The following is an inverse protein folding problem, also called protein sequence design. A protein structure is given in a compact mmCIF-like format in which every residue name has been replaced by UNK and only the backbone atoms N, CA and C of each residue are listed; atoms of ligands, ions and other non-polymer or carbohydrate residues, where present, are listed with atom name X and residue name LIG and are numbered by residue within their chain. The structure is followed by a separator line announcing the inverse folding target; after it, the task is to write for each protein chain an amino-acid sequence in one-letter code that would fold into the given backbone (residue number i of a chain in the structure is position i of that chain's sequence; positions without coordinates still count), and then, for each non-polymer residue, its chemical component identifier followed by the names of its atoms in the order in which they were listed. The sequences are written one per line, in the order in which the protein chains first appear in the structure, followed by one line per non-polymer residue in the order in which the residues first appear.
data_IF_526115276634
#
_entry.id   IF_526115276634
#
_cell.length_a   1.000
_cell.length_b   1.000
_cell.length_c   1.000
_cell.angle_alpha   90.00
_cell.angle_beta   90.00
_cell.angle_gamma   90.00
#
_symmetry.space_group_name_H-M   'P 1'
#
loop_
_entity.id
_entity.type
_entity.pdbx_description
1 polymer ?
#
# COMPACT_ATOMS: atom_id res chain seq x y z
N UNK A 1 0.91 -9.38 22.93
CA UNK A 1 0.69 -10.04 21.59
C UNK A 1 0.51 -11.56 21.86
N UNK A 2 -0.27 -12.03 21.56
CA UNK A 2 -0.35 -13.61 21.75
C UNK A 2 0.88 -14.21 20.81
N UNK A 3 1.32 -15.00 20.78
CA UNK A 3 2.18 -16.01 20.30
C UNK A 3 1.55 -16.60 18.76
N UNK A 4 2.17 -16.40 17.50
CA UNK A 4 1.65 -16.97 16.28
C UNK A 4 1.79 -18.28 16.58
N UNK A 5 0.84 -18.85 17.10
CA UNK A 5 0.45 -20.69 17.11
C UNK A 5 1.04 -21.58 15.66
N UNK A 6 2.20 -22.16 15.27
CA UNK A 6 2.56 -22.71 14.11
C UNK A 6 2.28 -24.11 14.32
N UNK A 7 0.74 -24.61 13.90
CA UNK A 7 0.49 -26.13 13.54
C UNK A 7 1.76 -27.02 13.03
N UNK A 8 1.61 -28.57 13.13
CA UNK A 8 2.05 -29.41 12.86
C UNK A 8 1.87 -29.48 11.59
N UNK A 9 2.63 -29.33 10.67
CA UNK A 9 2.29 -29.42 8.86
C UNK A 9 3.29 -30.71 8.33
N UNK A 10 2.68 -31.00 6.74
CA UNK A 10 3.55 -32.02 6.24
C UNK A 10 3.88 -31.57 5.03
N UNK A 11 4.18 -29.96 5.22
CA UNK A 11 4.75 -28.98 4.21
C UNK A 11 6.70 -28.98 4.78
N UNK A 12 7.09 -29.52 3.64
CA UNK A 12 8.68 -29.04 3.25
C UNK A 12 8.33 -27.64 3.30
N UNK A 13 8.82 -27.19 3.98
CA UNK A 13 9.52 -25.70 3.65
C UNK A 13 10.70 -24.91 3.28
N UNK A 14 11.78 -26.51 3.64
CA UNK A 14 13.30 -26.32 3.06
C UNK A 14 13.85 -25.44 1.96
N UNK A 15 12.89 -25.30 1.02
CA UNK A 15 13.43 -24.27 -0.03
C UNK A 15 13.05 -23.38 -0.35
N UNK A 16 12.35 -22.95 0.47
CA UNK A 16 12.09 -21.12 1.28
C UNK A 16 12.47 -21.09 1.87
N UNK A 17 13.50 -21.60 3.06
CA UNK A 17 14.41 -21.46 4.07
C UNK A 17 15.68 -21.09 3.19
N UNK A 18 16.01 -22.21 2.61
CA UNK A 18 17.30 -22.33 1.91
C UNK A 18 17.18 -20.58 0.88
N UNK A 19 16.43 -20.88 0.13
CA UNK A 19 16.29 -19.03 -0.47
C UNK A 19 16.14 -18.28 0.02
N UNK A 20 15.45 -18.05 1.05
CA UNK A 20 15.24 -16.68 2.04
C UNK A 20 16.98 -16.89 2.49
N UNK A 21 17.50 -17.62 3.08
CA UNK A 21 18.53 -17.37 3.79
C UNK A 21 19.24 -17.31 2.54
N UNK A 22 19.42 -17.27 1.91
CA UNK A 22 20.62 -16.87 0.77
C UNK A 22 20.40 -15.49 0.24
N UNK A 23 19.51 -14.95 0.12
CA UNK A 23 19.53 -13.58 -0.06
C UNK A 23 19.59 -12.83 0.75
N UNK A 24 20.04 -13.36 2.44
CA UNK A 24 20.66 -12.48 3.55
C UNK A 24 22.23 -12.84 3.59
N UNK A 25 22.73 -14.01 3.11
CA UNK A 25 23.44 -14.13 2.67
C UNK A 25 24.74 -13.37 1.75
N UNK A 26 24.07 -12.95 0.55
CA UNK A 26 24.14 -12.40 -0.60
C UNK A 26 24.15 -10.60 -0.53
N UNK A 27 23.25 -10.80 0.82
CA UNK A 27 23.45 -9.23 1.49
C UNK A 27 22.54 -8.44 0.57
N UNK A 28 21.35 -9.17 -0.08
CA UNK A 28 19.94 -8.43 -1.01
C UNK A 28 18.90 -7.83 0.08
N UNK A 29 19.05 -8.92 0.98
CA UNK A 29 18.03 -8.44 2.13
C UNK A 29 19.15 -8.03 3.53
N UNK A 30 18.79 -7.24 4.18
CA UNK A 30 18.92 -7.02 5.32
C UNK A 30 18.31 -8.21 6.63
N UNK A 31 16.86 -8.52 6.22
CA UNK A 31 16.22 -9.64 7.03
C UNK A 31 14.77 -9.58 6.39
N UNK A 32 14.27 -10.59 6.62
CA UNK A 32 13.15 -10.94 6.18
C UNK A 32 12.11 -11.92 7.11
N UNK A 33 11.09 -12.07 7.16
CA UNK A 33 10.21 -12.88 7.70
C UNK A 33 8.98 -13.41 6.36
N UNK A 34 9.01 -14.86 6.75
CA UNK A 34 8.04 -15.73 5.98
C UNK A 34 7.08 -16.71 6.57
N UNK A 35 6.15 -16.06 6.16
CA UNK A 35 4.52 -16.52 6.81
C UNK A 35 3.54 -17.65 5.85
N UNK A 36 3.62 -18.90 6.26
CA UNK A 36 2.82 -19.79 5.11
C UNK A 36 1.21 -20.34 6.02
N UNK A 37 0.34 -20.33 5.12
CA UNK A 37 -1.37 -20.43 5.67
C UNK A 37 -1.64 -21.74 4.97
N UNK A 38 -2.35 -22.57 5.92
CA UNK A 38 -3.48 -23.15 4.65
C UNK A 38 -5.09 -23.12 5.58
N UNK A 39 -5.94 -22.12 4.90
CA UNK A 39 -6.89 -21.69 5.38
C UNK A 39 -6.76 -20.75 6.26
N UNK A 40 -6.97 -20.97 7.24
CA UNK A 40 -7.13 -19.62 8.51
C UNK A 40 -5.35 -20.15 9.82
N UNK A 41 -5.17 -21.26 9.20
CA UNK A 41 -4.05 -21.91 10.26
C UNK A 41 -2.09 -21.83 9.57
N UNK A 42 -1.50 -21.27 10.36
CA UNK A 42 -0.49 -20.95 10.49
C UNK A 42 0.16 -22.22 10.39
N UNK A 43 0.87 -22.69 8.97
CA UNK A 43 1.84 -24.18 9.11
C UNK A 43 3.66 -23.49 8.58
N UNK A 44 3.87 -22.48 8.77
CA UNK A 44 5.27 -22.19 8.83
C UNK A 44 4.99 -20.81 9.24
N UNK A 45 6.26 -20.32 10.21
CA UNK A 45 6.64 -18.96 10.62
C UNK A 45 7.65 -18.72 10.87
N UNK A 46 8.70 -18.14 9.93
CA UNK A 46 10.67 -18.34 10.03
C UNK A 46 10.74 -16.73 9.37
N UNK A 47 11.83 -16.38 10.80
CA UNK A 47 12.42 -15.23 10.46
C UNK A 47 13.90 -15.47 10.06
N UNK A 48 14.26 -14.17 9.18
CA UNK A 48 16.21 -14.42 8.53
C UNK A 48 16.56 -13.24 9.14
N UNK A 49 18.13 -13.43 8.97
CA UNK A 49 18.92 -12.13 8.94
C UNK A 49 18.57 -11.03 10.09
N UNK A 50 18.72 -9.90 10.44
CA UNK A 50 19.12 -9.19 11.20
C UNK A 50 18.41 -7.54 11.02
N UNK A 51 17.55 -7.21 12.13
CA UNK A 51 16.87 -5.80 12.44
C UNK A 51 17.90 -4.50 12.63
N UNK A 52 18.97 -5.08 13.25
CA UNK A 52 20.21 -4.07 12.95
C UNK A 52 21.70 -5.12 12.49
N UNK A 53 21.54 -4.17 11.19
CA UNK A 53 22.98 -5.00 10.64
C UNK A 53 24.35 -4.37 11.78
N UNK A 54 24.61 -3.45 12.43
CA UNK A 54 25.73 -3.02 13.48
C UNK A 54 26.01 -3.77 14.26
N UNK A 55 25.22 -4.33 14.97
CA UNK A 55 24.10 -4.46 16.18
C UNK A 55 24.29 -5.86 16.08
N UNK A 56 24.45 -6.50 14.68
CA UNK A 56 23.59 -7.62 14.64
C UNK A 56 22.74 -8.36 15.46
N UNK A 57 21.56 -7.66 15.83
CA UNK A 57 20.48 -8.04 16.50
C UNK A 57 19.33 -8.87 15.82
N UNK A 58 19.20 -9.92 15.90
CA UNK A 58 18.62 -10.74 15.12
C UNK A 58 16.58 -10.08 14.94
N UNK A 59 16.81 -11.17 13.43
CA UNK A 59 15.11 -10.32 13.55
C UNK A 59 14.27 -11.13 14.14
N UNK A 60 13.42 -10.28 14.69
CA UNK A 60 12.16 -11.20 16.27
C UNK A 60 11.08 -11.05 15.45
N UNK A 61 9.93 -11.89 15.59
CA UNK A 61 9.08 -12.23 15.60
C UNK A 61 7.96 -11.52 15.08
N UNK A 62 8.28 -10.43 16.21
CA UNK A 62 7.24 -9.54 16.60
C UNK A 62 7.63 -7.82 16.12
N UNK A 63 8.76 -7.86 14.90
CA UNK A 63 8.87 -6.83 14.23
C UNK A 63 7.96 -6.13 13.70
N UNK A 64 8.38 -4.57 14.02
CA UNK A 64 7.61 -3.92 13.05
C UNK A 64 7.87 -3.20 11.99
N UNK A 65 7.18 -3.58 11.13
CA UNK A 65 7.62 -3.23 9.24
C UNK A 65 6.69 -1.71 9.31
N UNK A 66 7.85 -1.42 8.17
CA UNK A 66 6.84 -0.18 6.95
C UNK A 66 6.55 -0.66 6.09
N UNK A 67 4.75 -0.81 6.11
CA UNK A 67 4.17 -1.94 5.04
C UNK A 67 4.10 -1.12 4.20
N UNK A 68 4.10 0.50 3.33
CA UNK A 68 4.16 1.26 2.19
C UNK A 68 2.47 0.31 1.56
N UNK A 69 2.47 0.32 0.90
CA UNK A 69 1.16 -0.16 0.06
C UNK A 69 0.82 -1.34 0.42
N UNK A 70 1.33 -2.31 0.83
CA UNK A 70 0.49 -3.22 1.20
C UNK A 70 -0.64 -2.70 2.83
N UNK A 71 -0.81 -1.31 3.28
CA UNK A 71 -1.58 -0.53 4.09
C UNK A 71 -2.67 -0.62 3.08
N UNK A 72 -2.66 -0.51 2.00
CA UNK A 72 -3.95 -0.16 1.13
C UNK A 72 -4.82 -1.11 1.02
N UNK A 73 -4.07 -2.46 1.27
CA UNK A 73 -5.37 -3.95 1.62
C UNK A 73 -6.24 -3.64 2.82
N UNK A 74 -5.36 -3.61 4.15
CA UNK A 74 -5.83 -3.18 5.29
C UNK A 74 -7.08 -2.29 5.04
N UNK A 75 -6.72 -0.99 4.80
CA UNK A 75 -7.89 0.34 5.09
C UNK A 75 -8.81 -0.30 3.82
N UNK A 76 -8.82 -0.77 2.78
CA UNK A 76 -9.88 -1.27 1.86
C UNK A 76 -10.72 -2.33 2.72
N UNK A 77 -10.36 -3.27 3.31
CA UNK A 77 -10.95 -4.19 4.05
C UNK A 77 -11.75 -3.17 5.21
N UNK A 78 -11.47 -2.52 5.89
CA UNK A 78 -11.93 -1.53 6.93
C UNK A 78 -12.63 -0.51 6.32
N UNK A 79 -12.83 -0.18 4.93
CA UNK A 79 -13.69 0.08 4.23
C UNK A 79 -14.91 -0.44 4.41
N UNK A 80 -14.72 -1.85 3.59
CA UNK A 80 -15.78 -2.38 3.42
C UNK A 80 -16.44 -3.24 4.40
N UNK A 81 -15.59 -3.41 5.60
CA UNK A 81 -16.72 -3.07 6.94
C UNK A 81 -17.73 -2.37 7.17
N UNK A 82 -17.29 -1.19 6.67
CA UNK A 82 -18.66 0.11 7.07
C UNK A 82 -19.33 -0.10 5.70
N UNK A 83 -18.70 -0.86 4.55
CA UNK A 83 -19.82 -1.12 3.06
C UNK A 83 -21.45 -1.92 3.94
N UNK A 84 -20.83 -2.69 4.37
CA UNK A 84 -21.45 -4.25 5.31
C UNK A 84 -22.14 -3.64 6.13
N UNK A 85 -22.02 -2.38 7.04
CA UNK A 85 -22.96 -2.06 7.85
C UNK A 85 -23.84 -0.97 6.93
N UNK A 86 -23.94 -0.80 5.86
CA UNK A 86 -24.80 0.07 5.06
C UNK A 86 -24.24 1.64 4.83
N UNK A 87 -23.23 1.98 5.63
CA UNK A 87 -22.62 3.31 6.04
C UNK A 87 -22.28 4.31 4.59
N UNK A 88 -22.10 3.64 3.27
CA UNK A 88 -21.78 3.80 1.95
C UNK A 88 -22.59 2.89 1.25
N UNK A 89 -22.54 3.60 -0.23
CA UNK A 89 -22.41 3.25 -1.54
C UNK A 89 -21.23 3.15 -2.35
N UNK A 90 -20.98 1.55 -2.71
CA UNK A 90 -19.81 2.12 -4.05
C UNK A 90 -19.86 2.72 -4.73
N UNK A 91 -21.23 3.49 -5.41
CA UNK A 91 -21.30 4.31 -5.92
C UNK A 91 -21.38 5.91 -5.55
N UNK A 92 -21.53 5.85 -4.59
CA UNK A 92 -21.48 7.41 -3.90
C UNK A 92 -20.17 8.01 -4.18
N UNK A 93 -20.24 9.73 -4.65
CA UNK A 93 -19.39 10.57 -4.78
C UNK A 93 -18.29 10.77 -3.91
N UNK A 94 -16.95 10.69 -4.12
CA UNK A 94 -16.21 11.34 -3.10
C UNK A 94 -16.42 12.54 -2.03
N UNK A 95 -17.21 13.42 -2.97
CA UNK A 95 -17.56 15.09 -2.39
C UNK A 95 -18.54 14.51 -1.01
N UNK A 96 -19.35 13.33 -1.02
CA UNK A 96 -20.39 13.21 -0.22
C UNK A 96 -19.45 12.79 1.22
N UNK A 97 -18.31 12.65 1.08
CA UNK A 97 -17.77 12.36 2.57
C UNK A 97 -16.28 13.50 2.33
N UNK A 98 -16.15 13.93 1.51
CA UNK A 98 -14.41 14.72 0.96
C UNK A 98 -15.35 16.45 0.50
N UNK A 99 -16.29 17.10 0.73
CA UNK A 99 -16.22 18.25 0.11
C UNK A 99 -15.75 18.85 -0.86
N UNK A 100 -14.46 18.60 -1.20
CA UNK A 100 -13.29 19.51 -1.87
C UNK A 100 -13.40 18.96 -3.17
N UNK A 101 -13.48 17.59 -2.92
CA UNK A 101 -13.89 16.59 -4.39
C UNK A 101 -15.42 17.05 -4.99
N UNK A 102 -15.93 18.13 -4.75
CA UNK A 102 -16.80 18.82 -5.48
C UNK A 102 -16.84 19.13 -7.29
N UNK A 103 -16.22 20.07 -7.03
CA UNK A 103 -15.63 20.51 -8.09
C UNK A 103 -13.77 20.83 -8.69
N UNK A 104 -13.92 19.71 -9.00
CA UNK A 104 -13.23 18.65 -9.39
C UNK A 104 -12.62 19.03 -10.80
N UNK A 105 -11.33 19.61 -11.52
CA UNK A 105 -10.58 19.62 -12.77
C UNK A 105 -10.19 18.85 -13.37
N UNK A 106 -10.17 18.46 -14.70
CA UNK A 106 -9.33 17.65 -15.09
C UNK A 106 -8.77 17.88 -16.56
N UNK A 107 -7.27 17.81 -16.53
CA UNK A 107 -6.47 18.29 -17.77
C UNK A 107 -7.63 18.02 -19.59
N UNK A 108 -7.75 18.56 -20.37
CA UNK A 108 -8.16 18.62 -21.85
C UNK A 108 -7.18 17.07 -22.02
N UNK A 109 -8.25 16.63 -22.93
CA UNK A 109 -7.37 15.93 -24.33
C UNK A 109 -6.40 16.04 -25.21
N UNK A 110 -4.89 16.49 -24.58
CA UNK A 110 -3.72 17.18 -25.55
C UNK A 110 -3.13 17.89 -25.17
N UNK A 111 -3.88 18.23 -23.49
CA UNK A 111 -3.39 19.61 -22.94
C UNK A 111 -1.60 19.38 -23.14
N UNK A 112 -1.37 21.04 -23.23
CA UNK A 112 0.19 21.45 -23.18
C UNK A 112 0.36 21.83 -22.10
N UNK A 113 -0.37 22.23 -21.19
CA UNK A 113 0.24 22.79 -20.28
C UNK A 113 -1.15 22.58 -18.64
N UNK A 114 -0.42 22.82 -17.50
CA UNK A 114 -1.31 22.84 -16.14
C UNK A 114 -2.56 23.65 -16.52
N UNK A 115 -2.88 25.08 -17.35
CA UNK A 115 -4.04 25.78 -17.60
C UNK A 115 -4.78 25.32 -18.53
N UNK A 116 -4.46 24.34 -18.91
CA UNK A 116 -5.69 23.41 -20.17
C UNK A 116 -6.44 22.78 -19.45
N UNK A 117 -7.52 23.02 -18.00
CA UNK A 117 -7.95 22.29 -17.55
C UNK A 117 -9.50 22.28 -18.11
N UNK A 118 -10.64 21.45 -17.65
CA UNK A 118 -12.19 21.60 -17.60
C UNK A 118 -12.40 21.21 -16.35
N UNK A 119 -13.25 21.97 -16.59
CA UNK A 119 -14.77 20.37 -15.03
C UNK A 119 -15.22 19.13 -15.40
N UNK A 120 -14.84 18.30 -14.74
CA UNK A 120 -14.80 16.72 -14.98
C UNK A 120 -16.53 16.87 -14.89
N UNK A 121 -16.72 15.84 -15.81
CA UNK A 121 -18.17 15.73 -16.41
C UNK A 121 -18.98 14.42 -15.65
N UNK A 122 -17.83 14.00 -14.54
CA UNK A 122 -18.32 12.92 -13.74
C UNK A 122 -17.72 12.70 -12.15
N UNK A 123 -18.15 13.11 -11.21
CA UNK A 123 -17.82 13.17 -10.15
C UNK A 123 -16.70 11.83 -9.65
N UNK A 124 -15.91 11.64 -8.97
CA UNK A 124 -14.82 10.56 -8.13
C UNK A 124 -15.77 9.72 -7.68
N UNK A 125 -15.98 8.42 -7.79
CA UNK A 125 -16.85 7.27 -6.34
C UNK A 125 -16.03 6.88 -6.00
N UNK A 126 -16.51 6.23 -5.04
CA UNK A 126 -15.86 5.13 -4.06
C UNK A 126 -15.08 4.61 -4.58
N UNK A 127 -15.72 3.44 -5.36
CA UNK A 127 -15.55 2.10 -6.37
C UNK A 127 -14.28 2.62 -7.12
N UNK A 128 -14.09 3.59 -7.48
CA UNK A 128 -12.95 4.04 -8.61
C UNK A 128 -11.48 4.18 -7.77
N UNK A 129 -12.09 4.86 -6.99
CA UNK A 129 -10.45 4.71 -5.90
C UNK A 129 -10.03 3.27 -5.29
N UNK A 130 -11.03 2.36 -5.05
CA UNK A 130 -10.76 1.11 -4.53
C UNK A 130 -10.02 0.38 -6.05
N UNK A 131 -10.59 0.41 -6.63
CA UNK A 131 -10.00 0.25 -8.23
C UNK A 131 -8.92 0.58 -9.22
N UNK A 132 -8.30 1.74 -8.36
CA UNK A 132 -7.46 2.66 -9.14
C UNK A 132 -7.84 3.35 -10.48
N UNK A 133 -8.85 3.40 -10.42
CA UNK A 133 -9.43 3.92 -12.03
C UNK A 133 -9.99 5.68 -11.58
N UNK A 134 -9.77 6.49 -10.38
CA UNK A 134 -10.01 7.76 -10.13
C UNK A 134 -9.35 9.00 -10.97
N UNK A 135 -8.37 8.36 -11.33
CA UNK A 135 -7.38 9.56 -12.62
C UNK A 135 -6.56 10.47 -11.64
N UNK A 136 -6.36 9.33 -10.24
CA UNK A 136 -5.49 10.47 -9.43
C UNK A 136 -3.81 9.89 -10.12
N UNK A 137 -2.75 10.42 -9.71
CA UNK A 137 -1.43 9.81 -10.09
C UNK A 137 -0.41 9.80 -8.96
N UNK A 138 0.92 9.79 -9.04
CA UNK A 138 1.59 9.21 -7.60
C UNK A 138 2.84 10.70 -7.84
N UNK A 139 3.00 11.64 -9.16
CA UNK A 139 4.21 12.26 -9.47
C UNK A 139 5.21 11.84 -9.50
N UNK A 140 5.40 10.59 -9.66
CA UNK A 140 6.46 9.47 -10.58
C UNK A 140 6.42 8.74 -11.12
N UNK A 141 5.24 8.72 -11.40
CA UNK A 141 4.58 7.36 -12.86
C UNK A 141 5.02 8.23 -13.54
N UNK A 142 4.93 9.22 -14.39
CA UNK A 142 5.08 9.13 -15.60
C UNK A 142 5.68 11.03 -15.38
N UNK A 143 7.46 11.19 -14.66
CA UNK A 143 7.71 12.59 -14.28
C UNK A 143 7.43 14.03 -15.16
N UNK A 144 7.43 13.20 -16.62
CA UNK A 144 7.17 14.10 -17.12
C UNK A 144 5.80 14.80 -18.14
N UNK A 145 4.49 14.14 -17.25
CA UNK A 145 3.29 14.06 -17.10
C UNK A 145 3.11 15.23 -16.68
N UNK A 146 2.12 16.30 -16.96
CA UNK A 146 1.97 17.48 -16.71
C UNK A 146 1.04 17.15 -14.86
N UNK A 147 0.68 15.89 -15.11
CA UNK A 147 -0.09 16.07 -13.68
C UNK A 147 1.26 15.85 -12.67
N UNK A 148 2.14 14.91 -13.04
CA UNK A 148 3.19 14.58 -11.79
C UNK A 148 3.88 15.75 -11.88
N UNK A 149 3.85 17.09 -12.76
CA UNK A 149 4.72 17.95 -12.78
C UNK A 149 3.76 18.98 -11.24
N UNK A 150 2.82 18.70 -11.59
CA UNK A 150 1.66 19.65 -10.66
C UNK A 150 1.64 19.13 -9.45
N UNK A 151 1.75 17.78 -9.26
CA UNK A 151 1.94 17.14 -7.77
C UNK A 151 3.28 17.46 -7.01
N UNK A 152 4.30 17.30 -8.04
CA UNK A 152 5.63 17.24 -7.50
C UNK A 152 5.80 19.87 -6.98
N UNK A 153 5.11 20.00 -8.42
CA UNK A 153 4.97 22.02 -7.63
C UNK A 153 4.20 21.79 -6.33
N UNK A 154 3.31 21.54 -6.32
CA UNK A 154 2.36 21.64 -4.91
C UNK A 154 2.67 20.80 -3.86
N UNK A 155 3.26 20.30 -3.82
CA UNK A 155 4.63 19.65 -2.87
C UNK A 155 3.50 18.77 -2.42
N UNK A 156 3.03 17.54 -3.02
CA UNK A 156 2.27 16.30 -3.26
C UNK A 156 3.46 15.54 -3.06
N UNK A 157 3.96 14.88 -2.43
CA UNK A 157 5.41 13.79 -2.19
C UNK A 157 4.47 12.50 -1.98
N UNK A 158 4.78 11.53 -2.89
CA UNK A 158 4.23 10.41 -2.53
C UNK A 158 5.04 9.58 -1.82
N UNK A 159 6.47 10.26 -1.59
CA UNK A 159 7.09 9.42 -0.74
C UNK A 159 7.10 9.93 0.88
N UNK A 160 6.66 10.94 1.04
CA UNK A 160 5.92 11.71 2.54
C UNK A 160 4.89 11.29 3.11
N UNK A 161 4.19 10.59 2.27
CA UNK A 161 2.94 9.58 2.58
C UNK A 161 3.36 8.93 3.29
N UNK A 162 3.13 8.61 4.73
CA UNK A 162 3.36 7.89 6.11
C UNK A 162 4.32 8.61 6.98
N UNK A 163 4.74 9.67 6.60
CA UNK A 163 5.04 10.64 8.16
C UNK A 163 4.08 10.67 9.13
N UNK A 164 3.79 9.93 9.90
CA UNK A 164 3.12 10.18 10.90
C UNK A 164 3.34 11.23 11.57
N UNK A 165 3.35 12.91 11.36
CA UNK A 165 3.66 13.27 12.16
C UNK A 165 3.13 13.29 13.79
N UNK A 166 3.92 12.32 14.64
CA UNK A 166 4.24 12.59 16.18
C UNK A 166 4.02 14.24 16.91
#
# INVERSE_FOLDING_TARGET
MSDIEVIDSEFDCSEIEERMQSYIDSGILSCCSTLLMKGSEVVDYRTFGFMDLEDKHSLRKDAIYRMYSNTKIVTSVALMSLYDEGAFELTDPLSKFIPSFGDITVLKPGAQSAKDIEMSSSPIRINQLLSHSAGLSYGFIEPNSIIDQIYNTSGIDALEIGRAHV
#
